data_IF_766656934300
#
_entry.id   IF_766656934300
#
_cell.length_a   1.000
_cell.length_b   1.000
_cell.length_c   1.000
_cell.angle_alpha   90.00
_cell.angle_beta   90.00
_cell.angle_gamma   90.00
#
_symmetry.space_group_name_H-M   'P 1'
#
loop_
_entity.id
_entity.type
_entity.pdbx_description
1 polymer ?
#
# COMPACT_ATOMS: atom_id res chain seq x y z
N UNK A 1 -46.73 -52.49 6.57
CA UNK A 1 -45.86 -51.78 5.98
C UNK A 1 -45.09 -52.18 5.01
N UNK A 2 -45.34 -51.91 4.02
CA UNK A 2 -44.56 -52.64 2.79
C UNK A 2 -43.23 -51.62 2.26
N UNK A 3 -42.32 -52.72 1.86
CA UNK A 3 -41.16 -51.33 1.55
C UNK A 3 -41.28 -51.70 0.13
N UNK A 4 -41.15 -50.48 -0.66
CA UNK A 4 -40.91 -50.24 -2.37
C UNK A 4 -39.19 -50.19 -2.44
N UNK A 5 -39.16 -51.08 -4.16
CA UNK A 5 -37.98 -51.33 -4.53
C UNK A 5 -37.62 -50.08 -5.23
N UNK A 6 -36.24 -49.50 -4.91
CA UNK A 6 -35.51 -48.71 -5.92
C UNK A 6 -35.53 -48.98 -7.20
N UNK A 7 -35.57 -48.41 -7.94
CA UNK A 7 -35.02 -48.15 -9.26
C UNK A 7 -33.57 -48.13 -9.38
N UNK A 8 -33.47 -49.07 -11.25
CA UNK A 8 -31.61 -49.47 -11.61
C UNK A 8 -31.10 -48.11 -11.88
N UNK A 9 -29.67 -47.82 -11.63
CA UNK A 9 -28.84 -47.02 -12.16
C UNK A 9 -28.31 -46.71 -14.13
N UNK A 10 -29.39 -45.67 -14.59
CA UNK A 10 -28.93 -45.90 -15.77
C UNK A 10 -28.01 -45.29 -15.90
N UNK A 11 -26.95 -45.62 -16.79
CA UNK A 11 -25.39 -45.25 -17.42
C UNK A 11 -25.77 -44.06 -17.91
N UNK A 12 -25.09 -42.87 -18.15
CA UNK A 12 -25.00 -41.09 -19.16
C UNK A 12 -23.66 -41.79 -19.34
N UNK A 13 -23.74 -41.73 -20.41
CA UNK A 13 -22.75 -42.00 -21.96
C UNK A 13 -22.13 -40.72 -21.89
N UNK A 14 -21.07 -40.68 -21.82
CA UNK A 14 -20.20 -39.65 -22.04
C UNK A 14 -20.08 -38.85 -23.37
N UNK A 15 -20.88 -37.46 -23.20
CA UNK A 15 -20.19 -36.66 -24.82
C UNK A 15 -19.36 -35.86 -24.63
N UNK A 16 -18.60 -36.05 -25.61
CA UNK A 16 -17.36 -35.42 -25.83
C UNK A 16 -17.80 -34.54 -26.71
N UNK A 17 -18.12 -33.16 -26.53
CA UNK A 17 -18.26 -31.55 -27.51
C UNK A 17 -18.04 -30.65 -26.69
N UNK A 18 -16.70 -30.64 -27.19
CA UNK A 18 -16.28 -28.79 -27.60
C UNK A 18 -16.47 -27.87 -25.99
N UNK A 19 -14.64 -27.56 -25.49
CA UNK A 19 -14.98 -26.82 -24.55
C UNK A 19 -15.00 -25.32 -25.74
N UNK A 20 -15.22 -24.44 -25.04
CA UNK A 20 -15.54 -23.13 -26.06
C UNK A 20 -13.93 -22.60 -25.61
N UNK A 21 -13.16 -22.46 -26.36
CA UNK A 21 -11.08 -21.90 -26.18
C UNK A 21 -11.53 -20.70 -25.20
N UNK A 22 -10.71 -20.64 -23.68
CA UNK A 22 -10.24 -19.84 -23.07
C UNK A 22 -9.67 -19.05 -23.24
N UNK A 23 -8.88 -18.42 -24.55
CA UNK A 23 -7.89 -17.68 -24.70
C UNK A 23 -8.31 -16.31 -25.90
N UNK A 24 -9.47 -15.72 -25.68
CA UNK A 24 -10.03 -14.53 -26.28
C UNK A 24 -10.45 -13.43 -25.29
N UNK A 25 -10.96 -13.94 -23.99
CA UNK A 25 -10.77 -12.23 -23.59
C UNK A 25 -9.37 -11.27 -23.70
N UNK A 26 -9.86 -10.63 -24.99
CA UNK A 26 -8.73 -9.60 -25.05
C UNK A 26 -8.81 -8.77 -23.93
N UNK A 27 -7.54 -8.94 -23.43
CA UNK A 27 -6.99 -7.51 -22.20
C UNK A 27 -7.40 -6.63 -23.46
N UNK A 28 -8.21 -5.82 -22.93
CA UNK A 28 -8.14 -4.34 -22.64
C UNK A 28 -6.80 -3.78 -22.05
N UNK A 29 -5.65 -3.93 -22.78
CA UNK A 29 -4.63 -3.31 -21.77
C UNK A 29 -5.01 -1.98 -21.73
N UNK A 30 -5.72 -1.72 -20.44
CA UNK A 30 -5.74 -0.40 -19.69
C UNK A 30 -4.14 0.75 -20.00
N UNK A 31 -4.16 1.21 -20.89
CA UNK A 31 -2.83 2.13 -21.15
C UNK A 31 -2.72 2.54 -19.66
N UNK A 32 -1.20 1.40 -19.13
CA UNK A 32 -0.88 1.87 -18.30
C UNK A 32 -0.10 3.43 -18.22
N UNK A 33 -0.73 4.41 -17.15
CA UNK A 33 -0.03 5.73 -17.14
C UNK A 33 1.16 5.50 -16.74
N UNK A 34 1.91 5.68 -17.59
CA UNK A 34 3.64 5.70 -17.31
C UNK A 34 4.09 6.46 -16.58
N UNK A 35 3.47 7.06 -15.10
CA UNK A 35 4.23 7.82 -14.88
C UNK A 35 6.05 8.29 -14.76
N UNK A 36 6.51 9.01 -14.33
CA UNK A 36 7.83 9.39 -14.75
C UNK A 36 8.40 8.96 -13.84
N UNK A 37 9.42 8.65 -13.71
CA UNK A 37 10.66 8.13 -12.83
C UNK A 37 10.44 9.25 -11.48
N UNK A 38 10.15 8.43 -10.35
CA UNK A 38 10.05 9.23 -9.37
C UNK A 38 8.53 9.69 -8.63
N UNK A 39 7.60 8.80 -9.59
CA UNK A 39 6.27 9.31 -8.97
C UNK A 39 5.89 8.20 -9.22
N UNK A 40 4.64 8.00 -8.73
CA UNK A 40 3.83 6.65 -8.32
C UNK A 40 2.53 6.90 -8.96
N UNK A 41 1.83 6.01 -9.57
CA UNK A 41 0.26 5.88 -9.68
C UNK A 41 -0.38 5.97 -9.08
N UNK A 42 -1.56 6.64 -9.35
CA UNK A 42 -2.73 6.59 -8.96
C UNK A 42 -3.45 6.41 -9.08
N UNK A 43 -4.98 5.46 -8.73
CA UNK A 43 -5.89 4.98 -9.42
C UNK A 43 -7.17 5.44 -8.97
N UNK A 44 -7.74 6.42 -9.55
CA UNK A 44 -9.54 6.41 -8.82
C UNK A 44 -10.50 5.59 -9.96
N UNK A 45 -11.04 4.31 -9.03
CA UNK A 45 -12.43 3.65 -9.34
C UNK A 45 -13.47 4.13 -9.34
N UNK A 46 -13.72 4.77 -10.56
CA UNK A 46 -15.27 5.26 -11.11
C UNK A 46 -16.27 4.32 -11.41
N UNK A 47 -17.76 4.58 -11.28
CA UNK A 47 -18.78 3.94 -12.05
C UNK A 47 -18.38 3.81 -13.71
N UNK A 48 -18.04 4.98 -14.17
CA UNK A 48 -17.18 5.03 -16.08
C UNK A 48 -15.99 4.13 -16.30
N UNK A 49 -15.17 3.77 -15.15
CA UNK A 49 -13.92 3.21 -15.19
C UNK A 49 -12.57 3.55 -14.73
N UNK A 50 -11.58 2.97 -14.76
CA UNK A 50 -10.32 3.83 -13.80
C UNK A 50 -9.81 4.79 -14.17
N UNK A 51 -9.74 5.77 -13.71
CA UNK A 51 -8.98 7.20 -13.90
C UNK A 51 -7.66 7.29 -13.42
N UNK A 52 -6.41 7.15 -14.20
CA UNK A 52 -4.90 7.10 -13.80
C UNK A 52 -4.38 8.34 -13.67
N UNK A 53 -3.82 8.65 -12.25
CA UNK A 53 -3.07 10.13 -12.54
C UNK A 53 -1.61 9.67 -11.86
N UNK A 54 -0.99 10.39 -11.89
CA UNK A 54 0.38 10.47 -10.95
C UNK A 54 0.91 11.86 -9.92
N UNK A 55 1.48 10.64 -8.91
CA UNK A 55 1.63 11.55 -7.66
C UNK A 55 3.51 11.81 -7.23
N UNK A 56 3.78 12.64 -7.05
CA UNK A 56 5.65 12.22 -6.78
C UNK A 56 5.72 11.91 -5.26
N UNK A 57 6.61 10.78 -5.58
CA UNK A 57 6.67 9.77 -4.51
C UNK A 57 7.20 10.63 -3.07
N UNK A 58 7.75 11.37 -3.25
CA UNK A 58 8.29 12.31 -1.94
C UNK A 58 7.15 13.05 -0.93
N UNK A 59 6.07 12.88 -2.42
CA UNK A 59 4.84 13.76 -1.21
C UNK A 59 3.89 12.85 -0.10
N UNK A 60 4.19 13.16 1.28
CA UNK A 60 2.89 12.55 2.05
C UNK A 60 1.67 12.69 1.33
N UNK A 61 0.98 13.53 0.98
CA UNK A 61 -0.45 13.47 -0.05
C UNK A 61 -0.76 12.58 -1.03
N UNK A 62 0.28 12.03 -1.55
CA UNK A 62 0.22 10.58 -2.37
C UNK A 62 -0.57 9.46 -2.04
N UNK A 63 0.26 9.16 0.13
CA UNK A 63 -0.25 7.88 0.62
C UNK A 63 -1.96 7.90 0.53
N UNK A 64 -2.83 7.11 -0.20
CA UNK A 64 -3.85 6.71 0.44
C UNK A 64 -4.89 7.82 -0.94
N UNK A 65 -4.06 8.34 -1.30
CA UNK A 65 -4.39 9.28 -2.78
C UNK A 65 -5.04 8.69 -3.82
N UNK A 66 -6.42 8.88 -4.51
CA UNK A 66 -6.94 7.95 -5.76
C UNK A 66 -6.53 9.51 -6.79
N UNK A 67 -6.74 10.80 -6.82
CA UNK A 67 -6.19 11.42 -7.54
C UNK A 67 -5.79 12.41 -6.87
N UNK A 68 -4.78 13.02 -7.74
CA UNK A 68 -3.45 14.44 -7.41
C UNK A 68 -3.75 15.42 -8.58
N UNK A 69 -3.83 16.41 -8.14
CA UNK A 69 -3.86 17.76 -9.54
C UNK A 69 -2.51 18.79 -8.80
N UNK A 70 -1.82 18.46 -8.60
CA UNK A 70 -0.39 19.24 -8.44
C UNK A 70 -0.56 20.23 -6.77
N UNK A 71 0.46 20.37 -5.80
CA UNK A 71 0.31 20.95 -4.80
C UNK A 71 0.83 20.16 -3.65
N UNK A 72 0.00 20.27 -2.81
CA UNK A 72 0.06 20.03 -0.97
C UNK A 72 -0.88 18.83 -0.54
N UNK A 73 -1.82 18.52 -1.00
CA UNK A 73 -2.94 17.85 -1.25
C UNK A 73 -3.44 17.27 -1.87
N UNK A 74 -4.01 15.79 -1.47
CA UNK A 74 -4.46 14.58 -2.40
C UNK A 74 -6.23 15.44 -2.31
N UNK A 75 -6.21 15.46 -3.78
CA UNK A 75 -7.80 15.85 -4.64
C UNK A 75 -9.01 15.10 -3.92
N UNK A 76 -9.13 13.57 -3.88
CA UNK A 76 -9.63 12.47 -3.33
C UNK A 76 -8.95 11.20 -3.08
N UNK A 77 -9.50 10.72 -1.74
CA UNK A 77 -8.74 9.64 -1.32
C UNK A 77 -9.32 8.35 -1.68
N UNK A 78 -8.57 7.40 -1.50
CA UNK A 78 -8.89 6.00 -2.51
C UNK A 78 -9.82 5.54 -1.25
N UNK A 79 -10.52 4.22 -1.62
CA UNK A 79 -11.33 3.83 -0.80
C UNK A 79 -11.09 3.01 0.32
N UNK A 80 -11.40 3.20 1.22
CA UNK A 80 -10.78 3.25 2.74
C UNK A 80 -10.00 3.70 3.14
N UNK A 81 -10.07 4.92 2.91
CA UNK A 81 -9.16 6.37 3.22
C UNK A 81 -9.96 7.38 3.43
N UNK A 82 -9.96 8.67 4.02
CA UNK A 82 -10.22 9.92 4.66
C UNK A 82 -9.65 11.22 4.51
N UNK A 83 -10.26 12.02 3.84
CA UNK A 83 -9.59 13.21 4.20
C UNK A 83 -8.92 13.97 5.17
N UNK A 84 -8.20 14.20 5.85
CA UNK A 84 -7.74 14.69 7.03
C UNK A 84 -6.60 15.89 6.65
N UNK A 85 -7.37 17.02 7.14
CA UNK A 85 -6.03 18.09 6.57
C UNK A 85 -5.20 17.80 5.18
N UNK A 86 -5.91 17.86 3.72
CA UNK A 86 -5.41 17.43 2.34
C UNK A 86 -4.63 16.11 2.59
N UNK A 87 -4.73 15.50 3.42
CA UNK A 87 -4.27 14.00 3.36
C UNK A 87 -4.76 12.68 4.01
N UNK A 88 -4.19 11.81 3.13
CA UNK A 88 -5.29 10.53 3.16
C UNK A 88 -4.97 9.92 4.19
N UNK A 89 -5.72 9.35 5.35
CA UNK A 89 -5.53 8.57 6.47
C UNK A 89 -6.51 7.09 6.01
N UNK A 90 -5.59 6.16 6.28
CA UNK A 90 -6.31 4.70 6.38
C UNK A 90 -7.32 4.51 7.67
N UNK A 91 -8.06 4.15 7.48
CA UNK A 91 -8.96 4.08 8.40
C UNK A 91 -10.17 2.66 8.60
N UNK A 92 -10.22 2.02 9.66
CA UNK A 92 -10.96 1.16 9.71
C UNK A 92 -12.33 0.76 10.68
N UNK A 93 -13.36 0.45 10.55
CA UNK A 93 -14.65 0.70 10.85
C UNK A 93 -13.94 -0.17 12.18
N UNK A 94 -14.98 -0.21 13.46
CA UNK A 94 -14.70 -1.14 14.97
C UNK A 94 -15.34 -2.54 13.75
N UNK A 95 -14.89 -3.44 14.00
CA UNK A 95 -15.35 -4.88 13.04
C UNK A 95 -16.46 -5.21 13.68
N UNK A 96 -18.03 -5.40 12.92
CA UNK A 96 -19.13 -5.91 13.64
C UNK A 96 -19.58 -4.76 13.89
N UNK A 97 -20.18 -3.82 14.37
CA UNK A 97 -20.64 -2.68 14.63
C UNK A 97 -21.93 -2.67 13.78
N UNK A 98 -22.38 -2.36 13.98
CA UNK A 98 -24.28 -2.02 13.10
C UNK A 98 -25.03 -1.38 13.55
N UNK A 99 -25.68 -0.40 13.11
CA UNK A 99 -26.61 0.72 13.58
C UNK A 99 -27.96 0.09 13.90
N UNK A 100 -29.34 0.81 14.69
CA UNK A 100 -30.04 0.28 14.83
C UNK A 100 -30.77 -0.54 13.65
N UNK A 101 -30.61 0.06 12.41
CA UNK A 101 -31.41 -0.24 10.85
C UNK A 101 -30.51 -1.82 10.63
N UNK A 102 -29.53 -2.17 11.02
CA UNK A 102 -28.47 -2.92 10.44
C UNK A 102 -27.71 -2.66 9.62
N UNK A 103 -27.23 -1.57 9.64
CA UNK A 103 -26.50 -0.77 8.34
C UNK A 103 -25.36 -0.91 9.03
N UNK A 104 -24.01 -0.95 7.95
CA UNK A 104 -22.84 -1.13 8.71
C UNK A 104 -21.98 0.40 8.25
N UNK A 105 -20.98 0.48 8.63
CA UNK A 105 -20.50 1.86 8.60
C UNK A 105 -20.05 2.49 7.55
N UNK A 106 -19.86 1.33 6.17
CA UNK A 106 -19.93 1.54 4.60
C UNK A 106 -21.21 1.88 4.32
N UNK A 107 -22.12 1.48 5.19
CA UNK A 107 -24.17 1.75 4.41
C UNK A 107 -24.20 3.00 5.03
N UNK A 108 -23.45 3.60 6.40
CA UNK A 108 -23.88 4.71 6.70
C UNK A 108 -24.09 6.17 6.00
N UNK A 109 -24.87 6.87 5.74
CA UNK A 109 -24.17 8.38 5.40
C UNK A 109 -23.46 9.18 6.76
N UNK A 110 -22.75 10.45 5.96
CA UNK A 110 -22.41 11.01 7.59
C UNK A 110 -23.58 11.90 8.13
N UNK A 111 -24.39 11.91 7.57
CA UNK A 111 -25.62 12.80 7.79
C UNK A 111 -26.60 11.87 9.16
N UNK A 112 -26.19 10.04 9.04
CA UNK A 112 -26.56 9.37 9.70
C UNK A 112 -25.91 8.99 11.36
N UNK A 113 -24.55 9.63 10.96
CA UNK A 113 -23.94 9.84 12.16
C UNK A 113 -24.60 10.65 13.21
N UNK A 114 -24.15 9.74 14.53
CA UNK A 114 -24.89 9.92 15.50
C UNK A 114 -24.56 8.99 17.26
N UNK A 115 -24.11 10.01 18.59
CA UNK A 115 -23.37 9.51 19.67
C UNK A 115 -24.49 8.72 20.23
N UNK A 116 -25.41 8.11 19.84
CA UNK A 116 -26.34 6.93 20.21
C UNK A 116 -25.97 5.90 20.38
N UNK A 117 -25.59 5.67 21.23
CA UNK A 117 -25.12 3.93 21.44
C UNK A 117 -26.11 3.00 20.88
N UNK A 118 -25.19 2.20 20.18
CA UNK A 118 -25.75 0.60 20.03
C UNK A 118 -25.14 -0.50 20.28
N UNK A 119 -25.66 -1.22 20.94
CA UNK A 119 -24.57 -2.05 22.19
C UNK A 119 -23.30 -1.79 22.31
N UNK A 120 -23.53 -0.51 23.23
CA UNK A 120 -22.57 0.09 23.75
C UNK A 120 -21.39 1.09 23.46
N UNK A 121 -21.65 1.14 22.19
CA UNK A 121 -20.64 2.19 21.00
C UNK A 121 -22.02 2.84 20.16
N UNK A 122 -21.36 4.10 19.84
CA UNK A 122 -21.97 4.94 18.97
C UNK A 122 -21.66 4.69 18.00
N UNK A 123 -21.95 5.22 16.48
CA UNK A 123 -21.96 5.34 15.71
C UNK A 123 -20.64 6.32 15.37
N UNK A 124 -20.58 7.35 15.80
CA UNK A 124 -19.29 8.30 16.12
C UNK A 124 -18.32 7.56 16.73
N UNK A 125 -18.38 6.78 17.79
CA UNK A 125 -17.03 6.06 18.12
C UNK A 125 -16.91 4.92 17.40
N UNK A 126 -17.86 4.45 16.49
CA UNK A 126 -17.49 2.72 15.64
C UNK A 126 -16.41 3.39 14.34
N UNK A 127 -17.34 4.36 13.82
CA UNK A 127 -17.07 4.53 12.36
C UNK A 127 -17.66 5.77 11.50
N UNK A 128 -18.14 6.97 12.96
CA UNK A 128 -18.81 7.81 11.89
C UNK A 128 -17.64 8.76 10.58
N UNK A 129 -18.02 7.89 9.15
CA UNK A 129 -17.07 7.49 8.32
C UNK A 129 -15.43 8.68 8.93
N UNK A 130 -14.93 7.99 9.69
CA UNK A 130 -13.53 7.07 10.12
C UNK A 130 -12.85 8.83 10.69
N UNK A 131 -13.79 9.41 11.45
CA UNK A 131 -14.01 10.66 12.74
C UNK A 131 -13.82 9.46 14.39
N UNK A 132 -14.23 8.40 14.08
CA UNK A 132 -13.98 7.19 15.21
C UNK A 132 -13.68 6.28 14.61
N UNK A 133 -13.68 4.99 15.24
CA UNK A 133 -13.14 3.59 15.09
C UNK A 133 -11.79 3.37 15.38
N UNK A 134 -10.68 2.10 14.27
CA UNK A 134 -9.61 2.23 14.37
C UNK A 134 -8.52 3.02 13.54
N UNK A 135 -8.09 3.83 14.20
CA UNK A 135 -6.75 4.15 12.93
C UNK A 135 -6.08 3.61 12.63
N UNK A 136 -6.06 2.68 11.63
CA UNK A 136 -4.64 1.90 11.40
C UNK A 136 -3.91 2.74 10.38
N UNK A 137 -2.63 2.49 10.43
CA UNK A 137 -1.79 2.53 9.85
C UNK A 137 -1.53 2.58 8.21
N UNK A 138 -1.37 3.62 7.53
CA UNK A 138 -1.36 2.98 5.89
C UNK A 138 -0.07 2.14 5.78
N UNK A 139 0.16 0.90 4.79
CA UNK A 139 1.42 0.59 4.63
C UNK A 139 2.31 1.28 3.89
N UNK A 140 3.82 0.81 3.71
CA UNK A 140 4.53 1.30 3.31
C UNK A 140 5.59 0.39 3.21
N UNK A 141 6.77 0.13 1.71
CA UNK A 141 7.89 -0.36 1.72
C UNK A 141 8.70 0.33 1.02
N UNK A 142 10.13 -0.42 1.03
CA UNK A 142 10.90 0.14 0.36
C UNK A 142 11.30 -0.33 -0.81
N UNK A 143 11.69 -0.50 -2.24
CA UNK A 143 12.03 -1.28 -3.28
C UNK A 143 13.27 -2.07 -2.74
N UNK A 144 13.26 -3.19 -2.88
CA UNK A 144 13.98 -4.58 -2.92
C UNK A 144 14.99 -4.36 -3.80
N UNK A 145 16.31 -3.44 -3.94
CA UNK A 145 16.99 -3.29 -5.05
C UNK A 145 18.64 -3.21 -4.34
N UNK A 146 19.59 -4.31 -5.80
CA UNK A 146 20.91 -4.19 -5.31
C UNK A 146 21.56 -3.33 -6.31
N UNK A 147 22.63 -2.54 -5.47
CA UNK A 147 23.54 -1.17 -5.69
C UNK A 147 24.73 -2.25 -6.23
N UNK A 148 25.67 -1.43 -7.40
CA UNK A 148 26.66 -1.22 -7.79
C UNK A 148 27.41 -0.46 -6.16
N UNK A 149 28.49 -1.31 -6.25
CA UNK A 149 29.44 -0.16 -4.73
C UNK A 149 29.93 1.34 -5.52
N UNK A 150 29.82 1.76 -6.82
CA UNK A 150 30.22 2.60 -7.61
C UNK A 150 28.94 3.38 -7.97
N UNK A 151 28.06 2.56 -7.66
CA UNK A 151 26.01 3.88 -7.63
C UNK A 151 25.89 4.08 -6.60
N UNK A 152 25.47 5.60 -6.41
CA UNK A 152 24.80 6.19 -5.32
C UNK A 152 23.31 5.22 -4.62
N UNK A 153 23.40 4.93 -3.48
CA UNK A 153 22.25 4.24 -3.05
C UNK A 153 21.52 5.49 -2.63
N UNK A 154 20.23 5.72 -3.04
CA UNK A 154 19.25 6.22 -2.76
C UNK A 154 18.10 4.96 -2.61
N UNK A 155 16.80 5.11 -1.71
CA UNK A 155 15.44 4.90 -1.41
C UNK A 155 14.56 5.35 -0.87
N UNK A 156 13.93 5.50 -1.18
CA UNK A 156 12.60 6.50 -0.78
C UNK A 156 11.61 5.11 -0.54
N UNK A 157 10.28 5.40 0.81
CA UNK A 157 9.51 5.05 1.35
C UNK A 157 8.54 5.04 0.20
N UNK A 158 7.33 3.87 -0.32
CA UNK A 158 6.91 3.95 -1.39
C UNK A 158 6.14 3.45 -0.93
N UNK A 159 4.48 4.19 -1.23
CA UNK A 159 3.84 5.64 -0.67
C UNK A 159 4.98 5.82 0.15
N UNK A 160 5.20 7.26 0.63
CA UNK A 160 5.92 7.95 1.75
C UNK A 160 4.64 8.37 2.82
N UNK A 161 4.33 7.54 3.72
CA UNK A 161 3.25 7.97 4.41
C UNK A 161 3.23 8.66 5.98
N UNK A 162 4.44 9.19 6.32
CA UNK A 162 4.95 9.66 7.37
C UNK A 162 5.89 11.03 6.99
N UNK A 163 5.41 11.78 7.87
CA UNK A 163 6.52 13.24 7.95
C UNK A 163 7.62 12.92 8.65
N UNK A 164 7.63 12.00 9.73
CA UNK A 164 8.96 11.44 10.35
C UNK A 164 9.48 10.07 10.27
N UNK A 165 10.57 9.34 10.22
CA UNK A 165 11.05 8.10 10.06
C UNK A 165 11.61 7.75 11.17
N UNK A 166 12.13 6.62 11.78
CA UNK A 166 13.15 6.19 12.54
C UNK A 166 13.34 4.67 12.03
N UNK A 167 14.50 4.38 12.55
CA UNK A 167 15.53 3.08 11.92
C UNK A 167 15.85 2.38 13.72
N UNK A 168 15.80 1.38 13.73
CA UNK A 168 15.90 0.63 14.87
C UNK A 168 17.29 0.39 15.27
N UNK A 169 17.46 0.26 16.35
CA UNK A 169 19.13 0.69 16.79
C UNK A 169 20.20 -0.51 16.54
N UNK A 170 19.42 -1.85 15.89
CA UNK A 170 20.62 -2.91 15.31
C UNK A 170 20.83 -2.17 13.65
N UNK A 171 20.30 -1.27 13.10
CA UNK A 171 20.41 -0.77 11.70
C UNK A 171 22.01 -0.30 11.65
N UNK A 172 22.69 -0.91 10.63
CA UNK A 172 24.14 -1.15 10.78
C UNK A 172 24.63 0.09 9.53
N UNK A 173 23.49 0.85 8.99
CA UNK A 173 23.69 2.50 8.23
C UNK A 173 24.40 3.20 8.36
N UNK A 174 25.25 3.37 9.62
CA UNK A 174 26.41 4.20 9.77
C UNK A 174 27.64 3.31 10.25
N UNK A 175 27.69 2.24 9.75
CA UNK A 175 29.02 1.40 9.71
C UNK A 175 29.09 1.17 8.25
N UNK A 176 28.02 1.53 7.32
CA UNK A 176 28.27 1.69 5.51
C UNK A 176 28.49 3.03 5.35
N UNK A 177 28.45 3.94 6.09
CA UNK A 177 28.27 5.41 5.28
C UNK A 177 27.15 5.73 5.25
N UNK A 178 26.05 4.83 5.18
CA UNK A 178 24.54 5.40 4.99
C UNK A 178 23.81 6.03 5.77
N UNK A 179 22.85 7.11 6.05
CA UNK A 179 22.53 7.89 6.64
C UNK A 179 20.75 7.54 6.65
N UNK A 180 19.67 7.81 7.01
CA UNK A 180 18.60 8.10 7.07
C UNK A 180 17.83 9.96 7.22
N UNK A 181 17.21 10.36 6.16
CA UNK A 181 16.78 11.48 6.82
C UNK A 181 15.18 10.79 7.10
N UNK A 182 15.72 11.67 8.32
CA UNK A 182 14.37 11.06 9.65
C UNK A 182 12.85 11.84 9.00
N UNK A 183 13.22 12.97 8.19
CA UNK A 183 12.07 13.82 7.52
C UNK A 183 11.48 12.78 6.46
N UNK A 184 12.23 12.58 5.45
CA UNK A 184 11.47 11.87 4.00
C UNK A 184 11.55 10.70 4.23
N UNK A 185 12.51 9.76 5.12
CA UNK A 185 12.57 8.34 5.06
C UNK A 185 13.69 7.97 4.05
N UNK A 186 14.22 9.29 3.36
CA UNK A 186 15.35 8.70 1.98
C UNK A 186 16.59 8.07 3.26
N UNK A 187 16.91 6.53 2.36
CA UNK A 187 18.30 6.39 2.68
C UNK A 187 19.53 6.49 1.66
N UNK A 188 20.49 7.39 1.93
CA UNK A 188 21.47 7.71 1.17
C UNK A 188 22.91 7.62 2.02
N UNK A 189 24.06 8.09 1.05
CA UNK A 189 25.47 7.98 1.22
C UNK A 189 25.38 9.47 2.15
N UNK A 190 26.07 9.01 3.28
CA UNK A 190 26.23 10.45 4.68
C UNK A 190 27.14 11.32 3.31
N UNK A 191 26.88 12.63 3.49
CA UNK A 191 27.48 13.82 2.50
C UNK A 191 29.07 13.50 2.99
N UNK A 192 29.92 13.63 2.41
CA UNK A 192 31.39 14.01 2.37
C UNK A 192 31.76 12.71 3.51
N UNK A 193 31.41 11.72 3.29
CA UNK A 193 32.06 10.06 3.22
C UNK A 193 32.68 9.31 2.33
N UNK A 194 33.36 8.61 2.37
CA UNK A 194 33.97 8.10 1.64
C UNK A 194 32.99 6.89 1.43
N UNK A 195 32.09 6.36 -0.32
CA UNK A 195 32.02 5.07 -0.27
C UNK A 195 32.83 3.74 0.00
N UNK A 196 31.68 3.12 0.90
CA UNK A 196 32.21 1.26 0.92
C UNK A 196 32.75 1.07 -0.38
N UNK A 197 34.53 0.02 0.14
CA UNK A 197 34.55 -0.25 -1.10
C UNK A 197 34.82 -2.18 -1.08
N UNK A 198 34.07 -2.46 0.10
CA UNK A 198 33.63 -4.24 0.40
C UNK A 198 32.20 -4.10 -0.03
N UNK A 199 31.93 -5.35 -0.59
CA UNK A 199 30.29 -5.48 -0.56
C UNK A 199 29.93 -5.86 0.91
N UNK A 200 28.00 -5.12 0.77
CA UNK A 200 27.50 -5.35 2.39
C UNK A 200 25.82 -6.02 1.51
N UNK A 201 25.41 -6.49 3.08
CA UNK A 201 24.04 -6.76 3.03
C UNK A 201 23.53 -6.96 4.48
N UNK A 202 22.81 -5.76 4.33
CA UNK A 202 22.00 -6.50 5.93
C UNK A 202 20.72 -6.01 5.99
N UNK A 203 19.77 -5.78 7.12
CA UNK A 203 18.41 -5.75 7.28
C UNK A 203 18.54 -4.14 7.88
N UNK A 204 17.55 -3.74 7.75
CA UNK A 204 16.80 -2.47 8.94
C UNK A 204 15.00 -2.64 9.06
N UNK A 205 14.82 -2.23 10.62
CA UNK A 205 13.50 -1.71 10.62
C UNK A 205 13.09 -0.43 10.41
N UNK A 206 12.38 0.35 9.55
CA UNK A 206 12.52 1.50 9.13
C UNK A 206 11.12 1.69 10.05
N UNK A 207 10.58 2.29 10.74
CA UNK A 207 9.48 3.06 11.19
C UNK A 207 8.69 4.24 10.84
N UNK A 208 7.77 3.82 9.98
CA UNK A 208 7.11 5.30 9.92
C UNK A 208 5.90 5.72 11.12
N UNK A 209 6.32 7.18 11.75
CA UNK A 209 5.14 8.02 12.76
C UNK A 209 4.26 8.64 11.76
N UNK A 210 3.22 8.31 11.39
CA UNK A 210 2.59 8.73 11.09
C UNK A 210 1.48 9.44 11.41
N UNK A 211 0.96 9.33 13.06
CA UNK A 211 0.23 10.15 14.32
C UNK A 211 0.60 9.71 15.40
N UNK A 212 -0.09 10.18 16.54
CA UNK A 212 0.42 10.00 17.75
C UNK A 212 -0.21 8.85 17.56
N UNK A 213 0.17 7.22 18.11
CA UNK A 213 -0.13 6.30 18.62
C UNK A 213 -0.43 5.76 17.25
N UNK A 214 0.21 6.27 16.12
CA UNK A 214 -0.17 5.52 15.04
C UNK A 214 1.30 5.32 13.84
N UNK A 215 2.53 4.05 14.00
CA UNK A 215 2.92 3.69 13.62
C UNK A 215 3.49 2.58 13.03
N UNK A 216 3.98 2.33 11.72
CA UNK A 216 3.92 1.27 11.41
C UNK A 216 5.33 0.67 10.84
N UNK A 217 6.08 -0.03 11.40
CA UNK A 217 7.66 -0.67 10.63
C UNK A 217 7.76 -1.79 9.54
N UNK A 218 8.59 -1.50 8.60
CA UNK A 218 9.09 -1.99 7.33
C UNK A 218 10.17 -2.20 7.21
N UNK A 219 10.65 -3.68 7.12
CA UNK A 219 11.46 -4.33 6.94
C UNK A 219 12.65 -3.81 5.90
N UNK A 220 13.71 -3.24 5.49
CA UNK A 220 13.96 -2.47 4.40
C UNK A 220 15.40 -3.55 3.80
N UNK A 221 16.06 -4.24 3.08
CA UNK A 221 17.29 -4.97 2.68
C UNK A 221 18.10 -4.18 1.85
N UNK A 222 19.06 -3.41 2.60
CA UNK A 222 20.28 -2.71 2.04
C UNK A 222 21.58 -3.52 1.73
N UNK A 223 21.49 -3.96 0.08
CA UNK A 223 22.62 -4.18 -0.36
C UNK A 223 23.41 -3.98 -1.56
N UNK A 224 24.90 -4.04 -1.37
CA UNK A 224 25.30 -3.22 -2.62
C UNK A 224 26.89 -4.20 -2.85
N UNK A 225 26.83 -4.41 -3.94
CA UNK A 225 27.98 -5.33 -4.74
C UNK A 225 29.15 -5.05 -5.95
N UNK A 226 30.29 -5.52 -5.78
CA UNK A 226 31.20 -5.72 -6.94
C UNK A 226 30.01 -6.35 -8.48
N UNK A 227 29.92 -4.86 -8.84
CA UNK A 227 29.23 -5.75 -9.71
C UNK A 227 30.44 -5.51 -10.77
N UNK A 228 31.46 -5.82 -11.39
CA UNK A 228 32.67 -6.01 -12.49
C UNK A 228 31.74 -7.30 -13.69
N UNK A 229 31.18 -6.43 -14.36
CA UNK A 229 30.69 -7.15 -16.19
C UNK A 229 32.20 -6.77 -16.50
N UNK A 230 33.10 -8.06 -16.41
CA UNK A 230 34.20 -8.44 -17.17
C UNK A 230 33.75 -8.86 -18.78
N UNK A 231 33.18 -8.21 -19.17
CA UNK A 231 33.09 -8.63 -20.45
C UNK A 231 34.31 -8.61 -21.66
N UNK A 232 35.21 -9.52 -21.02
CA UNK A 232 36.68 -9.97 -22.04
C UNK A 232 36.22 -10.25 -23.51
N UNK A 233 35.80 -9.70 -24.52
CA UNK A 233 35.77 -10.33 -25.65
C UNK A 233 37.55 -10.05 -26.22
N UNK A 234 37.56 -11.31 -26.40
CA UNK A 234 38.80 -11.67 -27.02
C UNK A 234 38.31 -12.16 -28.52
#
# INVERSE_FOLDING_TARGET
RKASPLPPATALKANDSEIPNLQQRKSEQATEATCASGEVTLRDFQPAGVAETCCPRSKVACAGCASFTGGSSCQRCAEGFIEREGKCTACTNSGGWLSVDGKSCMQLAASDCSDEKVRGQSSNEACCQCGGGIVTPTPFSYSNSRWSLDSNIVMMPEPRTAERYTVDAKCELAAHNLTMDSSTGEISYMPGRAKPIEAFSFECEVTAHQAPGVSLASVVTIAADVLSYSCEFE
#
